data_IF_482290241902
#
_entry.id   IF_482290241902
#
_cell.length_a   1.000
_cell.length_b   1.000
_cell.length_c   1.000
_cell.angle_alpha   90.00
_cell.angle_beta   90.00
_cell.angle_gamma   90.00
#
_symmetry.space_group_name_H-M   'P 1'
#
loop_
_entity.id
_entity.type
_entity.pdbx_description
1 polymer ?
#
# COMPACT_ATOMS: atom_id res chain seq x y z
N UNK A 1 23.82 -10.19 -4.84
CA UNK A 1 24.92 -10.53 -3.74
C UNK A 1 25.66 -9.25 -4.02
N UNK A 2 26.52 -9.87 -5.13
CA UNK A 2 27.63 -9.19 -5.68
C UNK A 2 27.35 -7.81 -6.04
N UNK A 3 26.11 -7.04 -6.45
CA UNK A 3 25.73 -5.75 -6.62
C UNK A 3 25.50 -4.97 -5.35
N UNK A 4 25.56 -5.57 -4.03
CA UNK A 4 25.25 -4.92 -2.62
C UNK A 4 26.27 -5.28 -2.18
N UNK A 5 27.72 -5.93 -2.47
CA UNK A 5 28.90 -5.83 -2.31
C UNK A 5 29.96 -4.86 -2.16
N UNK A 6 30.01 -4.55 -3.96
CA UNK A 6 30.32 -3.91 -5.21
C UNK A 6 29.40 -2.02 -5.33
N UNK A 7 29.04 -1.94 -4.45
CA UNK A 7 27.72 -0.75 -4.72
C UNK A 7 28.58 0.43 -4.06
N UNK A 8 28.95 1.15 -4.81
CA UNK A 8 29.70 2.58 -4.51
C UNK A 8 28.69 3.56 -4.38
N UNK A 9 28.27 4.13 -3.13
CA UNK A 9 27.06 5.46 -2.90
C UNK A 9 27.67 6.56 -3.82
N UNK A 10 26.62 7.11 -4.80
CA UNK A 10 26.70 8.69 -5.34
C UNK A 10 26.09 9.39 -4.70
N UNK A 11 26.37 10.80 -4.56
CA UNK A 11 26.16 11.97 -3.83
C UNK A 11 25.88 13.23 -5.03
N UNK A 12 24.20 12.71 -4.66
CA UNK A 12 23.51 14.27 -6.05
C UNK A 12 22.60 15.35 -5.37
N UNK A 13 22.31 16.07 -5.58
CA UNK A 13 21.78 17.24 -4.87
C UNK A 13 20.58 17.38 -5.88
N UNK A 14 19.39 17.82 -5.10
CA UNK A 14 18.42 18.17 -5.99
C UNK A 14 17.75 20.15 -5.52
N UNK A 15 17.30 20.53 -6.29
CA UNK A 15 16.72 21.88 -6.48
C UNK A 15 15.21 21.79 -6.14
N UNK A 16 15.06 22.55 -5.31
CA UNK A 16 13.77 22.58 -4.17
C UNK A 16 13.39 23.92 -4.16
N UNK A 17 11.93 24.15 -4.16
CA UNK A 17 11.37 25.93 -3.60
C UNK A 17 10.12 25.62 -3.49
N UNK A 18 10.02 26.18 -2.19
CA UNK A 18 8.44 26.68 -1.76
C UNK A 18 7.77 27.47 -2.09
N UNK A 19 6.86 27.41 -2.55
CA UNK A 19 6.11 28.42 -3.02
C UNK A 19 4.17 28.21 -2.33
N UNK A 20 3.58 29.12 -1.52
CA UNK A 20 2.39 29.06 -0.98
C UNK A 20 2.12 27.84 -0.41
N UNK A 21 3.39 27.26 0.71
CA UNK A 21 3.26 26.06 1.23
C UNK A 21 3.48 24.84 0.31
N UNK A 22 3.82 25.19 -0.79
CA UNK A 22 3.32 24.02 -1.93
C UNK A 22 5.04 23.81 -1.96
N UNK A 23 5.80 22.24 -2.16
CA UNK A 23 7.13 22.08 -2.27
C UNK A 23 6.93 22.00 -4.51
N UNK A 24 7.84 22.53 -4.25
CA UNK A 24 8.46 22.31 -6.26
C UNK A 24 9.67 21.50 -5.97
N UNK A 25 9.79 20.78 -6.91
CA UNK A 25 10.64 20.22 -7.71
C UNK A 25 11.41 20.30 -8.44
N UNK A 26 12.49 20.67 -8.85
CA UNK A 26 13.27 20.67 -10.41
C UNK A 26 13.01 19.66 -11.11
N UNK A 27 12.93 19.52 -12.28
CA UNK A 27 13.14 18.65 -13.80
C UNK A 27 13.66 19.29 -14.63
N UNK A 28 15.43 18.76 -14.15
CA UNK A 28 16.27 19.03 -15.23
C UNK A 28 16.84 17.71 -15.86
N UNK A 29 16.87 17.86 -17.56
CA UNK A 29 17.62 17.23 -18.40
C UNK A 29 18.67 16.22 -17.60
N UNK A 30 18.43 15.31 -17.99
CA UNK A 30 19.53 13.97 -17.65
C UNK A 30 19.19 13.05 -18.53
N UNK A 31 20.83 12.53 -19.13
CA UNK A 31 20.95 11.01 -19.48
C UNK A 31 20.33 10.01 -18.86
N UNK A 32 19.89 9.16 -19.02
CA UNK A 32 19.16 7.51 -18.21
C UNK A 32 20.46 6.94 -17.42
N UNK A 33 19.85 7.23 -16.12
CA UNK A 33 20.36 6.49 -14.95
C UNK A 33 21.32 7.37 -14.05
N UNK A 34 21.19 8.66 -14.91
CA UNK A 34 22.06 10.23 -14.31
C UNK A 34 21.69 10.82 -13.47
N UNK A 35 22.15 12.07 -12.58
CA UNK A 35 21.35 13.02 -11.80
C UNK A 35 21.79 14.25 -12.47
N UNK A 36 21.29 14.89 -12.51
CA UNK A 36 21.32 16.14 -12.87
C UNK A 36 22.37 17.26 -12.29
N UNK A 37 22.41 17.38 -10.84
CA UNK A 37 23.10 17.93 -9.97
C UNK A 37 24.14 17.03 -9.19
N UNK A 38 25.46 17.03 -9.84
CA UNK A 38 26.86 15.97 -9.22
C UNK A 38 27.11 16.84 -8.57
N UNK A 39 27.62 17.94 -8.27
CA UNK A 39 28.49 18.65 -7.35
C UNK A 39 27.34 19.98 -6.88
N UNK A 40 27.55 20.22 -5.42
CA UNK A 40 27.57 21.39 -4.71
C UNK A 40 27.56 22.71 -5.78
N UNK A 41 28.85 23.03 -6.23
CA UNK A 41 28.71 24.03 -7.19
C UNK A 41 28.19 24.28 -8.09
N UNK A 42 27.60 23.08 -8.89
CA UNK A 42 26.58 23.23 -9.89
C UNK A 42 25.21 23.43 -9.43
N UNK A 43 24.87 22.65 -8.38
CA UNK A 43 23.92 23.39 -7.57
C UNK A 43 23.74 24.53 -6.89
N UNK A 44 24.89 24.89 -6.69
CA UNK A 44 24.71 26.70 -6.26
C UNK A 44 24.43 27.48 -7.62
N UNK A 45 25.60 27.50 -8.76
CA UNK A 45 25.55 28.53 -9.41
C UNK A 45 23.79 27.95 -10.44
N UNK A 46 23.17 27.04 -10.55
CA UNK A 46 21.91 27.19 -10.72
C UNK A 46 21.04 27.70 -9.88
N UNK A 47 21.34 27.70 -8.37
CA UNK A 47 20.56 28.31 -7.33
C UNK A 47 20.40 30.56 -7.93
N UNK A 48 22.10 30.16 -7.92
CA UNK A 48 22.11 31.68 -8.37
C UNK A 48 22.02 32.82 -9.59
N UNK A 49 21.62 31.73 -10.63
CA UNK A 49 21.25 32.44 -11.52
C UNK A 49 19.65 32.37 -11.78
N UNK A 50 18.89 31.25 -10.66
CA UNK A 50 17.55 31.84 -10.65
C UNK A 50 16.84 32.79 -9.55
N UNK A 51 17.77 32.31 -8.55
CA UNK A 51 17.08 33.11 -6.99
C UNK A 51 16.42 34.32 -7.35
N UNK A 52 16.54 35.34 -8.25
CA UNK A 52 16.25 36.17 -7.94
C UNK A 52 14.83 36.95 -9.22
N UNK A 53 14.80 35.33 -9.81
CA UNK A 53 13.74 35.51 -11.08
C UNK A 53 12.34 34.86 -10.38
N UNK A 54 10.86 35.68 -10.88
CA UNK A 54 10.12 34.73 -10.20
C UNK A 54 9.85 33.50 -11.20
N UNK A 55 9.03 32.88 -9.95
CA UNK A 55 8.55 31.56 -10.21
C UNK A 55 7.20 31.75 -11.21
N UNK A 56 7.25 31.33 -12.34
CA UNK A 56 6.11 31.36 -13.09
C UNK A 56 5.32 30.07 -13.35
N UNK A 57 4.36 29.92 -13.40
CA UNK A 57 2.88 29.35 -12.99
C UNK A 57 2.90 28.68 -14.45
N UNK A 58 3.23 27.81 -15.22
CA UNK A 58 3.13 27.81 -16.86
C UNK A 58 1.78 26.50 -16.99
N UNK A 59 1.62 25.81 -16.17
CA UNK A 59 0.53 24.87 -16.63
C UNK A 59 -0.28 24.20 -15.09
N UNK A 60 -1.66 24.24 -15.31
CA UNK A 60 -2.23 23.49 -14.08
C UNK A 60 -3.18 22.43 -14.81
N UNK A 61 -3.08 21.55 -14.28
CA UNK A 61 -3.81 20.21 -14.87
C UNK A 61 -4.44 19.43 -14.10
N UNK A 62 -5.72 19.22 -13.85
CA UNK A 62 -6.41 17.91 -12.62
C UNK A 62 -7.06 17.24 -13.81
N UNK A 63 -6.95 16.13 -13.37
CA UNK A 63 -6.83 14.74 -13.52
C UNK A 63 -8.03 14.02 -12.29
N UNK A 64 -9.03 13.82 -12.75
CA UNK A 64 -9.69 12.54 -11.95
C UNK A 64 -9.11 11.07 -11.62
N UNK A 65 -9.23 10.85 -11.33
CA UNK A 65 -8.37 9.34 -10.99
C UNK A 65 -9.02 8.28 -10.24
N UNK A 66 -8.59 7.19 -9.93
CA UNK A 66 -9.48 5.87 -9.11
C UNK A 66 -8.37 5.56 -8.36
N UNK A 67 -7.95 5.51 -7.09
CA UNK A 67 -7.26 4.54 -6.13
C UNK A 67 -8.15 3.45 -5.80
N UNK A 68 -7.56 2.40 -6.09
CA UNK A 68 -7.64 0.42 -5.77
C UNK A 68 -7.45 0.26 -4.38
N UNK A 69 -8.11 -0.46 -3.54
CA UNK A 69 -7.83 -0.97 -2.68
C UNK A 69 -6.48 -1.66 -2.92
N UNK A 70 -5.42 -1.83 -2.15
CA UNK A 70 -4.28 -2.89 -2.25
C UNK A 70 -4.44 -4.19 -1.96
N UNK A 71 -3.82 -5.60 -3.42
CA UNK A 71 -4.59 -6.81 -3.29
C UNK A 71 -4.11 -7.16 -1.60
N UNK A 72 -5.06 -8.43 -1.50
CA UNK A 72 -4.58 -9.36 -0.17
C UNK A 72 -3.18 -9.35 0.01
N UNK A 73 -2.46 -10.72 1.17
CA UNK A 73 -1.35 -10.63 1.23
C UNK A 73 -1.48 -12.64 0.63
N UNK A 74 -0.10 -12.36 0.27
CA UNK A 74 0.55 -13.15 -0.50
C UNK A 74 1.78 -13.49 1.26
N UNK A 75 2.33 -14.11 1.15
CA UNK A 75 3.66 -14.24 2.56
C UNK A 75 4.61 -13.36 2.14
N UNK A 76 5.27 -13.24 0.95
CA UNK A 76 6.27 -12.52 0.02
C UNK A 76 5.88 -10.84 0.38
N UNK A 77 4.48 -10.32 -0.25
CA UNK A 77 3.92 -9.37 0.62
C UNK A 77 3.44 -8.76 1.74
N UNK A 78 3.52 -9.58 2.39
CA UNK A 78 3.45 -9.72 4.40
C UNK A 78 4.59 -9.12 4.11
N UNK A 79 5.65 -10.19 4.42
CA UNK A 79 7.13 -9.79 4.79
C UNK A 79 7.71 -8.75 4.29
N UNK A 80 7.34 -7.64 3.05
CA UNK A 80 7.89 -6.53 2.33
C UNK A 80 7.07 -5.53 3.45
N UNK A 81 6.23 -5.97 3.58
CA UNK A 81 5.56 -4.74 4.54
C UNK A 81 5.66 -4.41 5.78
N UNK A 82 5.73 -6.06 6.99
CA UNK A 82 6.21 -5.66 7.81
C UNK A 82 7.43 -5.42 8.02
N UNK A 83 8.49 -5.40 6.93
CA UNK A 83 9.97 -4.94 6.85
C UNK A 83 9.75 -3.43 6.69
N UNK A 84 9.13 -2.96 5.93
CA UNK A 84 8.49 -1.67 5.72
C UNK A 84 8.23 -0.99 7.09
N UNK A 85 7.35 -1.18 7.92
CA UNK A 85 6.81 -0.98 8.66
C UNK A 85 7.47 -1.18 9.92
N UNK A 86 7.52 -2.24 10.27
CA UNK A 86 7.96 -2.85 11.51
C UNK A 86 9.55 -3.10 11.42
N UNK A 87 10.54 -3.02 10.73
CA UNK A 87 11.66 -3.83 10.64
C UNK A 87 12.23 -5.06 10.75
N UNK A 88 10.77 -5.95 11.07
CA UNK A 88 10.61 -7.15 10.62
C UNK A 88 11.81 -7.69 9.82
N UNK A 89 12.39 -8.53 10.02
CA UNK A 89 13.03 -9.73 9.11
C UNK A 89 12.13 -10.89 8.31
N UNK A 90 12.15 -11.55 7.01
CA UNK A 90 11.26 -12.47 6.59
C UNK A 90 10.68 -13.53 7.56
N UNK A 91 12.28 -14.41 8.13
CA UNK A 91 11.84 -15.31 8.81
C UNK A 91 11.19 -14.64 10.15
N UNK A 92 11.37 -13.74 11.09
CA UNK A 92 10.45 -13.33 11.96
C UNK A 92 9.43 -13.03 11.82
N UNK A 93 8.38 -11.94 10.49
CA UNK A 93 7.20 -12.10 9.95
C UNK A 93 7.00 -13.64 9.92
N UNK A 94 7.51 -14.71 9.26
CA UNK A 94 7.25 -16.25 8.75
C UNK A 94 6.97 -16.49 10.41
N UNK A 95 7.44 -16.61 11.16
CA UNK A 95 7.03 -17.24 12.63
C UNK A 95 5.89 -16.49 12.91
N UNK A 96 6.20 -15.22 13.29
CA UNK A 96 4.52 -14.54 13.78
C UNK A 96 3.18 -14.55 13.06
N UNK A 97 3.28 -14.55 11.60
CA UNK A 97 1.95 -14.98 10.76
C UNK A 97 2.09 -16.86 11.16
N UNK A 98 2.74 -17.62 11.11
CA UNK A 98 2.50 -19.06 11.51
C UNK A 98 2.20 -19.03 13.30
N UNK A 99 2.24 -18.38 13.90
CA UNK A 99 1.82 -18.01 15.38
C UNK A 99 0.45 -17.46 15.32
N UNK A 100 -0.28 -16.72 14.41
CA UNK A 100 -1.31 -16.31 14.36
C UNK A 100 -2.15 -17.04 13.51
N UNK A 101 -1.83 -18.25 12.83
CA UNK A 101 -2.61 -19.49 11.87
C UNK A 101 -2.60 -20.31 13.17
N UNK A 102 -1.25 -20.76 13.88
CA UNK A 102 -1.90 -21.93 15.25
C UNK A 102 -2.98 -21.48 16.02
N UNK A 103 -2.91 -20.42 16.15
CA UNK A 103 -3.87 -19.67 17.07
C UNK A 103 -5.20 -19.44 16.43
N UNK A 104 -5.27 -20.20 15.23
CA UNK A 104 -6.58 -19.85 14.66
C UNK A 104 -7.36 -18.69 14.02
N UNK A 105 -6.38 -17.43 14.50
CA UNK A 105 -7.09 -15.74 14.08
C UNK A 105 -6.43 -15.29 12.72
N UNK A 106 -5.66 -16.13 11.58
CA UNK A 106 -5.39 -15.79 10.13
C UNK A 106 -5.56 -17.31 9.22
N UNK A 107 -5.79 -17.36 7.97
CA UNK A 107 -5.46 -18.59 7.52
C UNK A 107 -4.09 -18.75 7.43
N UNK A 108 -4.34 -19.96 6.45
CA UNK A 108 -2.26 -20.13 6.34
C UNK A 108 -1.56 -19.94 5.80
N UNK A 109 -0.70 -19.17 6.39
CA UNK A 109 0.60 -18.22 5.94
C UNK A 109 1.31 -18.58 4.43
N UNK A 110 1.69 -19.61 4.31
CA UNK A 110 2.68 -20.07 3.30
C UNK A 110 1.79 -20.18 2.02
N UNK A 111 1.95 -19.46 1.47
CA UNK A 111 0.92 -18.90 0.28
C UNK A 111 1.57 -18.13 -0.88
N UNK A 112 1.40 -18.00 -2.41
CA UNK A 112 1.72 -17.30 -2.81
C UNK A 112 1.18 -16.92 -3.88
N UNK A 113 -0.56 -16.86 -3.28
CA UNK A 113 -1.28 -15.67 -4.35
C UNK A 113 -2.04 -14.93 -3.41
N UNK A 114 -2.10 -13.70 -3.72
CA UNK A 114 -3.25 -12.67 -3.32
C UNK A 114 -4.81 -12.57 -3.32
N UNK A 115 -5.23 -13.92 -4.12
CA UNK A 115 -6.39 -13.98 -4.38
C UNK A 115 -7.28 -15.01 -3.56
N UNK A 116 -8.74 -14.79 -3.48
CA UNK A 116 -10.04 -15.49 -2.85
C UNK A 116 -10.18 -16.47 -4.19
N UNK A 117 -10.63 -17.96 -3.58
CA UNK A 117 -11.73 -18.38 -4.37
C UNK A 117 -13.06 -18.30 -4.36
N UNK A 118 -13.61 -18.60 -5.01
CA UNK A 118 -15.77 -17.86 -5.42
C UNK A 118 -16.24 -19.01 -3.78
N UNK A 119 -15.51 -19.50 -3.15
CA UNK A 119 -16.03 -20.28 -2.40
C UNK A 119 -16.16 -20.20 -1.06
N UNK A 120 -14.89 -18.85 -1.23
CA UNK A 120 -14.85 -17.84 -0.14
C UNK A 120 -15.84 -16.96 0.46
N UNK A 121 -15.95 -16.20 -0.57
CA UNK A 121 -17.61 -15.27 -0.89
C UNK A 121 -18.34 -15.05 0.13
N UNK A 122 -19.19 -16.47 0.23
CA UNK A 122 -20.20 -16.60 1.44
C UNK A 122 -19.86 -16.71 2.71
N UNK A 123 -18.31 -16.66 3.10
CA UNK A 123 -18.03 -16.80 4.18
C UNK A 123 -17.58 -15.35 4.79
N UNK A 124 -17.46 -14.63 3.85
CA UNK A 124 -16.63 -13.31 4.25
C UNK A 124 -17.34 -12.56 4.86
N UNK A 125 -18.80 -12.26 5.17
CA UNK A 125 -20.03 -11.49 5.86
C UNK A 125 -19.65 -11.94 7.68
N UNK A 126 -19.61 -13.48 7.86
CA UNK A 126 -19.27 -13.76 9.00
C UNK A 126 -18.08 -13.71 9.19
N UNK A 127 -17.22 -13.34 8.43
CA UNK A 127 -15.16 -13.25 8.77
C UNK A 127 -15.60 -11.99 9.66
N UNK A 128 -16.12 -10.87 8.73
CA UNK A 128 -15.83 -9.34 8.97
C UNK A 128 -16.79 -9.16 10.02
N UNK A 129 -18.25 -10.20 10.60
CA UNK A 129 -19.09 -9.54 11.52
C UNK A 129 -18.03 -10.11 13.09
N UNK A 130 -17.28 -11.46 12.95
CA UNK A 130 -16.54 -11.77 13.85
C UNK A 130 -15.27 -11.19 14.54
N UNK A 131 -14.88 -10.06 13.31
CA UNK A 131 -13.66 -8.87 13.85
C UNK A 131 -14.10 -7.28 14.47
N UNK A 132 -15.61 -7.18 13.74
CA UNK A 132 -16.09 -5.69 14.11
C UNK A 132 -15.34 -5.30 15.53
N UNK A 133 -15.38 -5.67 16.77
CA UNK A 133 -15.37 -5.21 17.86
C UNK A 133 -14.14 -4.40 17.69
N UNK A 134 -13.02 -5.37 17.26
CA UNK A 134 -11.71 -5.02 16.79
C UNK A 134 -11.22 -3.94 15.68
N UNK A 135 -12.19 -3.85 14.74
CA UNK A 135 -12.02 -3.08 13.63
C UNK A 135 -13.27 -2.18 13.42
N UNK A 136 -13.40 -1.07 14.19
CA UNK A 136 -14.37 0.21 13.60
C UNK A 136 -15.20 0.08 12.07
N UNK A 137 -14.09 0.24 11.61
CA UNK A 137 -13.71 0.25 10.11
C UNK A 137 -14.82 -1.00 9.36
N UNK A 138 -15.32 -2.05 10.35
CA UNK A 138 -16.51 -2.69 9.28
C UNK A 138 -17.37 -2.17 9.52
N UNK A 139 -17.79 -1.78 10.44
CA UNK A 139 -19.65 -1.14 10.75
C UNK A 139 -20.09 -0.37 9.23
N UNK A 140 -19.45 -0.02 8.71
CA UNK A 140 -20.15 0.73 7.08
C UNK A 140 -20.74 -0.54 6.76
N UNK A 141 -19.38 -1.64 6.49
CA UNK A 141 -19.81 -3.02 5.69
C UNK A 141 -21.68 -3.34 6.33
N UNK A 142 -21.45 -3.69 7.56
CA UNK A 142 -22.83 -4.27 7.87
C UNK A 142 -24.38 -3.45 7.93
N UNK A 143 -25.09 -3.51 7.97
CA UNK A 143 -25.63 -5.47 8.12
C UNK A 143 -25.16 -6.05 6.47
N UNK A 144 -24.58 -7.59 6.93
CA UNK A 144 -24.17 -8.07 5.16
C UNK A 144 -25.61 -9.20 5.37
N UNK A 145 -26.18 -9.18 4.45
CA UNK A 145 -26.64 -10.57 4.04
C UNK A 145 -26.03 -11.46 3.40
N UNK A 146 -26.38 -12.55 4.54
CA UNK A 146 -25.36 -13.95 4.39
C UNK A 146 -25.56 -14.38 3.03
N UNK A 147 -26.48 -14.22 2.29
CA UNK A 147 -27.27 -14.86 1.14
C UNK A 147 -26.13 -14.39 -0.38
N UNK A 148 -25.63 -13.60 -0.23
CA UNK A 148 -24.39 -12.75 -1.36
C UNK A 148 -25.27 -12.48 -2.09
N UNK A 149 -27.03 -11.90 -2.33
CA UNK A 149 -27.48 -11.29 -3.56
C UNK A 149 -27.16 -9.97 -3.04
N UNK A 150 -27.32 -9.25 -4.34
CA UNK A 150 -27.54 -7.99 -4.51
C UNK A 150 -28.29 -7.06 -3.98
N UNK A 151 -28.04 -6.65 -2.84
CA UNK A 151 -29.13 -6.42 -2.30
C UNK A 151 -28.66 -4.64 -1.12
N UNK A 152 -29.23 -3.98 -0.91
CA UNK A 152 -28.57 -2.98 -0.07
C UNK A 152 -27.91 -3.43 1.24
N UNK A 153 -26.59 -3.57 1.02
CA UNK A 153 -25.58 -4.21 2.34
C UNK A 153 -24.87 -5.10 1.70
N UNK A 154 -25.05 -5.65 -0.13
CA UNK A 154 -24.12 -6.54 -0.08
C UNK A 154 -22.54 -6.39 -0.67
N UNK A 155 -21.26 -6.89 0.06
CA UNK A 155 -20.36 -7.06 -0.70
C UNK A 155 -19.89 -6.84 -1.52
N UNK A 156 -19.24 -6.19 -2.40
CA UNK A 156 -18.63 -6.20 -3.79
C UNK A 156 -17.57 -7.26 -4.24
N UNK A 157 -18.07 -8.32 -5.22
CA UNK A 157 -17.19 -9.59 -5.52
C UNK A 157 -16.41 -8.95 -6.63
N UNK A 158 -14.92 -8.64 -6.01
CA UNK A 158 -14.40 -8.05 -7.46
C UNK A 158 -13.32 -9.21 -7.93
N UNK A 159 -13.88 -8.93 -8.81
CA UNK A 159 -12.24 -9.96 -9.84
C UNK A 159 -11.24 -9.50 -9.64
N UNK A 160 -10.93 -8.64 -8.98
CA UNK A 160 -9.47 -8.18 -8.09
C UNK A 160 -9.07 -8.63 -7.04
N UNK A 161 -10.07 -9.17 -6.38
CA UNK A 161 -10.05 -10.25 -4.93
C UNK A 161 -10.52 -11.77 -5.51
N UNK A 162 -11.07 -11.65 -6.16
CA UNK A 162 -11.86 -13.39 -6.33
C UNK A 162 -11.37 -13.75 -7.74
N UNK A 163 -10.57 -14.72 -7.73
CA UNK A 163 -10.05 -15.38 -9.34
C UNK A 163 -9.67 -16.75 -9.28
N UNK A 164 -10.56 -17.64 -9.16
CA UNK A 164 -10.09 -18.95 -8.92
C UNK A 164 -9.31 -19.48 -9.82
N UNK A 165 -9.04 -18.84 -11.03
CA UNK A 165 -7.64 -19.36 -11.87
C UNK A 165 -6.40 -19.24 -10.97
N UNK A 166 -6.07 -17.95 -10.25
CA UNK A 166 -5.05 -17.79 -9.56
C UNK A 166 -4.89 -18.03 -8.19
N UNK A 167 -6.26 -19.11 -7.36
CA UNK A 167 -5.45 -19.60 -6.52
C UNK A 167 -5.52 -21.35 -6.40
N UNK A 168 -4.29 -21.40 -6.32
CA UNK A 168 -3.76 -23.26 -6.21
C UNK A 168 -4.65 -23.96 -4.92
N UNK A 169 -3.54 -24.17 -3.94
CA UNK A 169 -4.22 -25.35 -3.25
C UNK A 169 -4.65 -24.47 -1.65
N UNK A 170 -4.28 -23.25 -1.91
CA UNK A 170 -4.61 -22.09 -1.12
C UNK A 170 -5.17 -20.77 -1.34
N UNK A 171 -5.60 -19.84 -0.50
CA UNK A 171 -6.14 -18.81 -0.97
C UNK A 171 -4.87 -17.60 0.23
N UNK A 172 -5.44 -16.55 -0.46
CA UNK A 172 -4.63 -15.67 -0.03
C UNK A 172 -4.84 -15.26 1.72
N UNK A 173 -3.59 -14.55 2.73
CA UNK A 173 -3.90 -14.86 3.93
C UNK A 173 -4.88 -13.33 4.63
N UNK A 174 -5.92 -13.80 4.93
CA UNK A 174 -7.25 -13.40 5.70
C UNK A 174 -7.46 -13.89 7.26
N UNK A 175 -8.18 -12.90 7.72
CA UNK A 175 -8.58 -12.91 8.91
C UNK A 175 -9.84 -14.54 8.95
N UNK A 176 -10.09 -15.05 10.19
CA UNK A 176 -10.53 -16.39 10.22
C UNK A 176 -12.35 -15.54 10.23
N UNK A 177 -12.51 -14.92 11.40
CA UNK A 177 -13.32 -14.32 12.07
C UNK A 177 -13.29 -14.53 13.66
N UNK A 178 -12.23 -15.35 13.68
CA UNK A 178 -11.92 -15.56 15.48
C UNK A 178 -11.95 -14.57 16.20
N UNK A 179 -11.94 -14.26 17.27
CA UNK A 179 -11.46 -13.21 18.23
C UNK A 179 -9.80 -12.98 18.45
N UNK A 180 -9.29 -12.05 18.14
CA UNK A 180 -7.55 -11.59 17.84
C UNK A 180 -6.92 -12.03 19.73
N UNK A 181 -7.87 -12.43 20.34
CA UNK A 181 -7.51 -12.54 21.81
C UNK A 181 -5.83 -12.80 22.29
N UNK A 182 -5.78 -12.31 23.20
CA UNK A 182 -4.23 -13.03 23.69
C UNK A 182 -2.61 -12.71 22.77
N UNK A 183 -2.95 -12.16 21.86
CA UNK A 183 -2.03 -11.76 20.80
C UNK A 183 -0.68 -10.69 21.84
N UNK A 184 0.46 -10.99 21.81
CA UNK A 184 1.61 -10.36 21.51
C UNK A 184 1.41 -8.91 20.96
N UNK A 185 2.39 -8.18 21.52
CA UNK A 185 2.48 -6.50 20.45
C UNK A 185 2.76 -6.92 18.96
N UNK A 186 4.03 -7.49 18.86
CA UNK A 186 4.23 -8.03 17.42
C UNK A 186 3.30 -8.49 16.44
N UNK A 187 2.35 -9.62 16.83
CA UNK A 187 1.50 -10.77 16.79
C UNK A 187 0.37 -9.29 16.55
N UNK A 188 -0.27 -8.84 17.14
CA UNK A 188 -0.98 -7.90 17.38
C UNK A 188 -0.94 -7.07 15.60
N UNK A 189 0.45 -6.67 15.66
CA UNK A 189 0.42 -5.26 14.70
C UNK A 189 0.61 -5.92 13.30
N UNK A 190 1.19 -7.19 13.35
CA UNK A 190 0.97 -8.11 11.55
C UNK A 190 -0.61 -8.47 11.85
N UNK A 191 -1.55 -9.14 12.63
CA UNK A 191 -2.42 -9.29 12.06
C UNK A 191 -3.27 -8.30 11.93
N UNK A 192 -3.41 -6.87 12.38
CA UNK A 192 -3.87 -5.73 12.07
C UNK A 192 -3.38 -5.24 10.80
N UNK A 193 -2.55 -5.58 10.36
CA UNK A 193 -1.94 -5.05 8.75
C UNK A 193 -2.88 -6.42 7.77
N UNK A 194 -2.49 -7.30 8.59
CA UNK A 194 -3.91 -8.60 7.41
C UNK A 194 -5.57 -7.99 7.56
N UNK A 195 -5.77 -7.85 8.78
CA UNK A 195 -7.46 -7.63 9.25
C UNK A 195 -7.37 -6.08 7.79
N UNK A 196 -7.31 -5.13 8.40
CA UNK A 196 -7.19 -3.86 7.19
C UNK A 196 -7.06 -3.95 6.24
N UNK A 197 -6.34 -4.71 5.55
CA UNK A 197 -5.98 -5.24 4.19
C UNK A 197 -7.61 -5.69 3.79
N UNK A 198 -7.77 -6.84 4.18
CA UNK A 198 -9.15 -7.47 4.36
C UNK A 198 -10.31 -6.78 4.46
N UNK A 199 -10.26 -5.85 4.95
CA UNK A 199 -11.41 -4.89 5.10
C UNK A 199 -11.45 -4.18 4.41
N UNK A 200 -10.31 -3.57 3.91
CA UNK A 200 -10.14 -2.43 2.49
C UNK A 200 -10.58 -2.96 1.16
N UNK A 201 -10.52 -4.74 1.04
CA UNK A 201 -10.99 -5.03 -0.65
C UNK A 201 -12.45 -5.37 -0.34
N UNK A 202 -12.89 -4.59 0.53
CA UNK A 202 -14.70 -4.49 0.38
C UNK A 202 -15.44 -3.29 0.61
N UNK A 203 -14.26 -2.13 0.65
CA UNK A 203 -15.26 -1.00 0.38
C UNK A 203 -14.54 -0.07 -1.20
N UNK A 204 -15.31 0.64 -1.48
CA UNK A 204 -15.54 1.03 -2.88
C UNK A 204 -14.12 1.70 -3.00
N UNK A 205 -13.62 1.81 -4.07
CA UNK A 205 -12.81 2.38 -4.18
C UNK A 205 -12.40 3.83 -4.71
N UNK A 206 -11.39 4.22 -4.19
CA UNK A 206 -11.33 5.80 -3.85
C UNK A 206 -11.36 6.83 -4.75
N UNK A 207 -12.05 7.68 -5.00
CA UNK A 207 -12.01 8.47 -6.31
C UNK A 207 -10.72 9.51 -5.90
N UNK A 208 -9.89 10.13 -6.66
CA UNK A 208 -8.86 10.93 -6.07
C UNK A 208 -8.95 12.28 -7.27
N UNK A 209 -8.14 13.34 -6.98
CA UNK A 209 -8.27 14.37 -7.68
C UNK A 209 -6.55 14.63 -8.18
N UNK A 210 -6.02 14.79 -8.66
CA UNK A 210 -4.54 14.51 -9.23
C UNK A 210 -4.57 15.94 -9.65
N UNK A 211 -4.11 16.65 -8.96
CA UNK A 211 -3.41 18.18 -9.80
C UNK A 211 -2.17 18.02 -10.01
N UNK A 212 -1.58 18.54 -11.03
CA UNK A 212 -0.15 18.45 -11.24
C UNK A 212 0.24 19.92 -11.83
N UNK A 213 0.92 20.80 -11.19
CA UNK A 213 1.04 22.19 -11.65
C UNK A 213 2.50 22.23 -11.83
N UNK A 214 3.21 22.92 -13.28
CA UNK A 214 4.16 22.99 -13.51
C UNK A 214 4.73 24.48 -13.54
N UNK A 215 5.88 24.82 -13.22
CA UNK A 215 6.07 26.08 -13.18
C UNK A 215 7.73 26.21 -13.78
N UNK A 216 7.81 27.29 -14.37
CA UNK A 216 9.53 27.78 -14.64
C UNK A 216 9.71 28.78 -13.57
N UNK A 217 11.06 28.94 -13.94
CA UNK A 217 12.39 29.75 -13.28
C UNK A 217 13.09 30.76 -14.54
N UNK A 218 13.09 31.30 -14.74
CA UNK A 218 14.38 31.72 -16.12
C UNK A 218 13.11 31.13 -17.42
N UNK A 219 14.39 31.39 -18.77
CA UNK A 219 13.98 30.63 -19.83
C UNK A 219 14.42 29.47 -20.26
#
# INVERSE_FOLDING_TARGET
QHEIENFVPRTYWELKTIYRDTLFSAQLPVEEDDYAITSLEQGQTLVDSIKDLPLEITSVEKKKGTEYAPRLFDLTSLQVECNKKFSLSADDTLKIIQSLYEKHVTTYPRVDTTYLSDDIYPKIPATLQGIKDYFPQVAPLLPLKADGKKGAGSLPKSKKVFDNKKVTDHHAIIPTGQRPDNLSELERKVYNLVALRFIAAFYPDCEVSNTTILAKSGD
#
